data_IF_279095070239
#
_entry.id   IF_279095070239
#
_cell.length_a   1.000
_cell.length_b   1.000
_cell.length_c   1.000
_cell.angle_alpha   90.00
_cell.angle_beta   90.00
_cell.angle_gamma   90.00
#
_symmetry.space_group_name_H-M   'P 1'
#
loop_
_entity.id
_entity.type
_entity.pdbx_description
1 polymer ?
#
# COMPACT_ATOMS: atom_id res chain seq x y z
N UNK A 1 -17.15 2.67 7.46
CA UNK A 1 -15.58 2.94 7.74
C UNK A 1 -15.60 3.03 9.54
N UNK A 2 -14.62 1.64 9.33
CA UNK A 2 -14.02 1.99 11.18
C UNK A 2 -12.57 2.09 11.27
N UNK A 3 -11.99 3.16 12.59
CA UNK A 3 -11.05 3.06 12.97
C UNK A 3 -10.83 2.99 14.76
N UNK A 4 -9.66 1.98 14.79
CA UNK A 4 -9.30 1.49 16.12
C UNK A 4 -7.79 1.46 16.46
N UNK A 5 -7.41 1.66 17.62
CA UNK A 5 -6.21 1.80 18.51
C UNK A 5 -6.44 -0.04 18.43
N UNK A 6 -6.92 -1.12 19.35
CA UNK A 6 -7.36 -1.72 19.31
C UNK A 6 -6.92 -3.20 18.89
N UNK A 7 -6.71 -3.43 18.02
CA UNK A 7 -6.48 -4.28 17.01
C UNK A 7 -5.13 -3.52 15.73
N UNK A 8 -4.78 -4.67 15.67
CA UNK A 8 -3.35 -4.61 14.36
C UNK A 8 -4.35 -4.69 13.00
N UNK A 9 -5.47 -4.99 12.87
CA UNK A 9 -5.94 -4.16 11.39
C UNK A 9 -7.11 -3.28 12.24
N UNK A 10 -6.26 -2.10 11.78
CA UNK A 10 -6.93 -1.27 13.10
C UNK A 10 -8.13 0.19 11.92
N UNK A 11 -7.95 -0.41 10.50
CA UNK A 11 -8.56 0.94 9.50
C UNK A 11 -9.58 -0.42 8.57
N UNK A 12 -10.75 0.24 8.57
CA UNK A 12 -12.16 -1.10 7.38
C UNK A 12 -12.73 -0.19 6.62
N UNK A 13 -12.94 -0.42 5.38
CA UNK A 13 -13.63 -0.01 4.15
C UNK A 13 -14.64 -1.10 4.42
N UNK A 14 -15.77 -0.51 3.69
CA UNK A 14 -16.88 -1.26 2.48
C UNK A 14 -16.27 -0.90 1.49
N UNK A 15 -16.35 -2.21 0.53
CA UNK A 15 -16.18 -2.44 -0.78
C UNK A 15 -17.18 -2.81 -1.59
N UNK A 16 -18.45 -3.36 -0.77
CA UNK A 16 -19.29 -3.59 -1.44
C UNK A 16 -19.41 -3.20 -3.26
N UNK A 17 -20.22 -4.17 -3.85
CA UNK A 17 -20.65 -3.35 -5.12
C UNK A 17 -21.94 -2.85 -5.30
N UNK A 18 -22.06 -1.86 -6.33
CA UNK A 18 -22.68 -0.78 -6.27
C UNK A 18 -24.69 -1.94 -5.81
N UNK A 19 -24.45 -2.54 -6.94
CA UNK A 19 -25.62 -3.73 -6.51
C UNK A 19 -25.98 -4.05 -5.19
N UNK A 20 -24.97 -4.06 -4.38
CA UNK A 20 -25.43 -4.79 -3.14
C UNK A 20 -25.44 -6.31 -3.13
N UNK A 21 -24.77 -6.79 -4.10
CA UNK A 21 -25.09 -8.49 -4.44
C UNK A 21 -24.08 -9.24 -3.10
N UNK A 22 -22.87 -8.53 -2.43
CA UNK A 22 -22.34 -8.73 -1.52
C UNK A 22 -21.95 -8.23 -0.79
N UNK A 23 -21.81 -8.10 0.41
CA UNK A 23 -20.93 -7.52 1.41
C UNK A 23 -19.36 -7.65 1.29
N UNK A 24 -18.24 -6.61 0.94
CA UNK A 24 -16.99 -6.42 1.34
C UNK A 24 -16.45 -5.72 2.26
N UNK A 25 -15.41 -6.05 3.01
CA UNK A 25 -15.04 -5.44 3.89
C UNK A 25 -13.71 -5.59 3.53
N UNK A 26 -12.63 -4.41 3.60
CA UNK A 26 -11.57 -4.32 2.96
C UNK A 26 -10.80 -3.54 4.35
N UNK A 27 -9.48 -3.79 4.78
CA UNK A 27 -8.61 -3.28 5.64
C UNK A 27 -6.87 -3.30 5.83
N UNK A 28 -6.59 -2.99 6.39
CA UNK A 28 -4.95 -2.95 6.39
C UNK A 28 -4.50 -3.32 7.79
N UNK A 29 -3.31 -3.86 7.62
CA UNK A 29 -2.19 -4.01 9.09
C UNK A 29 -1.26 -4.18 8.28
N UNK A 30 -0.60 -2.61 8.76
CA UNK A 30 0.21 -2.07 8.66
C UNK A 30 1.68 -1.71 9.49
N UNK A 31 3.01 -1.01 9.26
CA UNK A 31 3.63 -0.59 9.94
C UNK A 31 4.49 -1.98 10.75
N UNK A 32 4.71 -2.17 12.67
CA UNK A 32 5.25 -2.92 13.16
C UNK A 32 3.85 -4.33 12.91
N UNK A 33 3.00 -3.90 13.23
CA UNK A 33 1.93 -5.45 13.13
C UNK A 33 2.14 -5.77 12.04
N UNK A 34 2.08 -5.27 10.83
CA UNK A 34 2.49 -6.27 9.35
C UNK A 34 3.60 -6.72 9.90
N UNK A 35 4.52 -6.20 10.24
CA UNK A 35 6.02 -6.71 9.84
C UNK A 35 5.87 -8.42 11.32
N UNK A 36 5.29 -8.19 12.29
CA UNK A 36 4.99 -9.26 13.12
C UNK A 36 4.09 -10.43 12.78
N UNK A 37 2.86 -9.99 11.67
CA UNK A 37 2.06 -10.90 11.13
C UNK A 37 2.44 -11.68 9.95
N UNK A 38 3.71 -10.78 8.86
CA UNK A 38 3.85 -11.66 8.00
C UNK A 38 4.49 -12.65 8.20
N UNK A 39 5.00 -13.05 9.20
CA UNK A 39 5.59 -14.53 9.64
C UNK A 39 4.54 -15.40 10.33
N UNK A 40 3.75 -14.39 10.69
CA UNK A 40 2.53 -15.16 11.30
C UNK A 40 1.64 -16.22 10.16
N UNK A 41 1.44 -17.54 10.17
CA UNK A 41 0.89 -18.69 9.30
C UNK A 41 -0.39 -17.68 8.45
N UNK A 42 -1.59 -17.87 7.58
CA UNK A 42 -2.23 -17.40 7.06
C UNK A 42 -3.64 -17.58 8.21
N UNK A 43 -3.70 -19.02 8.69
CA UNK A 43 -4.79 -19.36 9.70
C UNK A 43 -4.62 -18.65 10.98
N UNK A 44 -3.55 -17.83 11.40
CA UNK A 44 -3.29 -16.88 13.08
C UNK A 44 -4.04 -15.78 11.74
N UNK A 45 -3.39 -15.23 10.69
CA UNK A 45 -3.66 -13.45 10.52
C UNK A 45 -5.27 -13.82 9.91
N UNK A 46 -6.18 -14.89 9.67
CA UNK A 46 -7.82 -15.01 9.16
C UNK A 46 -8.28 -14.85 10.77
N UNK A 47 -7.35 -15.55 12.28
CA UNK A 47 -8.30 -15.25 13.20
C UNK A 47 -8.08 -13.97 13.56
N UNK A 48 -7.11 -13.84 13.69
CA UNK A 48 -6.96 -12.20 14.58
C UNK A 48 -8.06 -10.67 13.62
N UNK A 49 -7.74 -10.89 12.04
CA UNK A 49 -8.63 -10.31 11.87
C UNK A 49 -10.00 -10.56 11.66
N UNK A 50 -10.81 -11.58 11.55
CA UNK A 50 -12.19 -11.66 12.41
C UNK A 50 -12.76 -11.48 13.63
N UNK A 51 -11.41 -11.84 14.36
CA UNK A 51 -11.98 -11.29 15.85
C UNK A 51 -12.21 -9.44 16.10
N UNK A 52 -10.94 -8.75 15.08
CA UNK A 52 -11.32 -7.22 15.26
C UNK A 52 -12.76 -6.81 14.15
N UNK A 53 -12.86 -7.68 13.14
CA UNK A 53 -14.01 -7.54 12.93
C UNK A 53 -15.15 -7.88 13.85
N UNK A 54 -15.24 -8.79 14.34
CA UNK A 54 -16.54 -9.26 15.59
C UNK A 54 -16.56 -8.28 16.51
N UNK A 55 -15.69 -7.35 16.90
CA UNK A 55 -15.35 -6.74 17.87
C UNK A 55 -16.13 -5.16 17.27
N UNK A 56 -15.73 -5.08 16.05
CA UNK A 56 -16.03 -3.33 15.43
C UNK A 56 -17.42 -3.45 14.64
N UNK A 57 -17.79 -5.04 14.29
CA UNK A 57 -19.28 -4.86 13.67
C UNK A 57 -20.41 -5.63 14.56
N UNK A 58 -19.72 -6.74 15.30
CA UNK A 58 -20.71 -7.68 15.90
C UNK A 58 -20.46 -8.79 15.42
N UNK A 59 -21.44 -10.05 16.50
CA UNK A 59 -21.07 -11.43 16.20
C UNK A 59 -21.55 -11.89 14.83
N UNK A 60 -22.32 -11.19 14.23
CA UNK A 60 -22.20 -11.63 12.42
C UNK A 60 -21.20 -11.22 11.48
N UNK A 61 -19.83 -11.00 12.09
CA UNK A 61 -18.69 -10.47 11.32
C UNK A 61 -17.99 -12.00 11.79
N UNK A 62 -18.46 -12.95 12.63
CA UNK A 62 -17.91 -13.78 12.68
C UNK A 62 -17.46 -14.80 12.06
N UNK A 63 -18.39 -14.92 10.95
CA UNK A 63 -18.82 -16.04 9.85
C UNK A 63 -18.42 -15.44 8.74
N UNK A 64 -17.20 -14.83 7.84
CA UNK A 64 -17.28 -14.56 6.74
C UNK A 64 -17.33 -15.55 5.70
N UNK A 65 -17.93 -15.42 4.44
CA UNK A 65 -18.34 -16.22 3.46
C UNK A 65 -17.15 -16.86 3.01
N UNK A 66 -15.89 -15.86 2.81
CA UNK A 66 -14.83 -15.99 2.44
C UNK A 66 -13.70 -15.20 3.03
N UNK A 67 -12.30 -15.43 2.86
CA UNK A 67 -11.17 -14.63 3.48
C UNK A 67 -9.82 -14.57 2.42
N UNK A 68 -9.58 -13.75 2.31
CA UNK A 68 -8.23 -13.43 1.44
C UNK A 68 -7.25 -12.00 2.25
N UNK A 69 -5.95 -12.75 2.08
CA UNK A 69 -5.24 -11.16 2.24
C UNK A 69 -4.16 -11.59 1.89
N UNK A 70 -2.78 -10.62 1.86
CA UNK A 70 -1.61 -10.57 0.51
C UNK A 70 -0.69 -10.10 1.46
N UNK A 71 0.22 -10.54 1.84
CA UNK A 71 1.51 -10.12 2.81
C UNK A 71 2.10 -9.50 1.71
N UNK A 72 2.56 -8.31 1.01
CA UNK A 72 2.76 -7.34 0.67
C UNK A 72 4.43 -7.52 0.62
N UNK A 73 5.38 -7.30 2.42
CA UNK A 73 6.36 -7.34 2.83
C UNK A 73 7.14 -8.84 2.11
N UNK A 74 6.63 -9.80 2.16
CA UNK A 74 6.72 -10.73 1.36
C UNK A 74 6.66 -11.18 0.19
N UNK A 75 6.25 -10.28 -0.65
CA UNK A 75 6.01 -10.33 -2.03
C UNK A 75 7.41 -9.79 -3.02
N UNK A 76 8.03 -10.81 -3.79
CA UNK A 76 9.34 -10.86 -4.26
C UNK A 76 9.63 -9.72 -5.08
N UNK A 77 8.57 -8.83 -5.23
CA UNK A 77 8.83 -7.51 -6.14
C UNK A 77 8.81 -6.30 -5.54
N UNK A 78 7.79 -6.17 -4.80
CA UNK A 78 7.39 -4.46 -3.96
C UNK A 78 7.94 -4.81 -2.76
N UNK A 79 8.24 -6.32 -2.08
CA UNK A 79 8.99 -5.61 -0.63
C UNK A 79 8.34 -5.38 0.53
N UNK A 80 7.14 -4.66 0.10
CA UNK A 80 6.33 -3.57 0.92
C UNK A 80 4.90 -3.65 0.19
N UNK A 81 4.42 -1.86 1.22
CA UNK A 81 2.79 -1.42 1.02
C UNK A 81 3.37 -0.46 1.95
N UNK A 82 2.39 0.74 1.62
CA UNK A 82 2.37 0.76 -0.26
C UNK A 82 3.30 1.96 -0.94
N UNK A 83 3.98 2.53 -0.20
CA UNK A 83 5.33 3.54 -0.57
C UNK A 83 5.87 3.31 0.55
N UNK A 84 7.63 3.34 -0.10
CA UNK A 84 8.62 3.62 0.48
C UNK A 84 8.70 4.74 1.10
N UNK A 85 9.00 4.54 2.50
CA UNK A 85 9.33 5.58 3.26
C UNK A 85 10.72 6.25 3.74
N UNK A 86 10.73 7.19 3.79
CA UNK A 86 12.61 7.31 3.96
C UNK A 86 12.59 7.43 5.62
N UNK A 87 13.74 6.98 6.14
CA UNK A 87 14.57 7.62 6.79
C UNK A 87 14.53 8.65 7.73
N UNK A 88 14.56 9.35 9.11
CA UNK A 88 14.72 10.69 9.15
C UNK A 88 15.77 11.08 8.40
N UNK A 89 15.97 12.40 7.84
CA UNK A 89 17.07 12.78 7.72
C UNK A 89 17.45 12.92 6.13
N UNK A 90 17.13 11.66 5.63
CA UNK A 90 17.23 11.38 4.12
C UNK A 90 16.82 12.07 2.85
N UNK A 91 15.64 12.37 3.68
CA UNK A 91 14.70 13.39 2.55
C UNK A 91 15.78 14.37 2.13
N UNK A 92 16.02 15.29 3.13
CA UNK A 92 16.82 16.60 3.17
C UNK A 92 17.69 16.66 2.55
N UNK A 93 18.57 15.55 3.06
CA UNK A 93 20.05 15.46 2.43
C UNK A 93 19.95 14.39 0.83
N UNK A 94 19.19 14.18 0.41
CA UNK A 94 19.55 13.57 -0.97
C UNK A 94 17.95 13.29 -1.45
N UNK A 95 16.87 14.19 -1.23
CA UNK A 95 15.83 14.33 -1.60
C UNK A 95 15.77 14.75 -3.44
N UNK A 96 16.59 15.04 -3.75
CA UNK A 96 16.99 15.51 -5.14
C UNK A 96 17.35 14.34 -5.66
N UNK A 97 18.47 13.70 -5.13
CA UNK A 97 18.72 12.06 -5.86
C UNK A 97 17.92 11.51 -6.47
N UNK A 98 16.46 11.60 -5.54
CA UNK A 98 15.56 10.87 -5.89
C UNK A 98 14.46 10.79 -8.00
N UNK A 99 14.73 11.92 -8.27
CA UNK A 99 14.62 12.42 -9.80
C UNK A 99 15.61 12.81 -10.57
N UNK A 100 16.98 12.65 -10.21
CA UNK A 100 17.98 13.29 -10.96
C UNK A 100 18.37 12.17 -11.98
N UNK A 101 18.68 12.16 -13.31
CA UNK A 101 18.68 11.36 -14.02
C UNK A 101 19.91 10.50 -14.11
N UNK A 102 20.48 9.31 -14.24
CA UNK A 102 22.19 9.04 -14.04
C UNK A 102 22.17 8.42 -16.07
N UNK A 103 23.06 9.56 -16.50
CA UNK A 103 23.69 9.63 -17.66
C UNK A 103 22.28 9.25 -18.37
N UNK A 104 21.92 8.10 -19.20
CA UNK A 104 21.15 7.93 -20.16
C UNK A 104 19.58 6.94 -19.11
N UNK A 105 20.13 6.91 -17.80
CA UNK A 105 18.88 6.40 -17.21
C UNK A 105 17.99 7.47 -16.64
N UNK A 106 16.42 7.10 -16.80
CA UNK A 106 15.48 7.87 -16.03
C UNK A 106 14.55 7.49 -14.91
N UNK A 107 13.87 7.95 -14.16
CA UNK A 107 13.82 7.46 -13.02
C UNK A 107 12.22 7.44 -13.01
N UNK A 108 10.95 6.47 -13.23
CA UNK A 108 9.79 6.54 -12.53
C UNK A 108 9.43 5.99 -11.62
N UNK A 109 8.00 5.91 -11.27
CA UNK A 109 7.56 5.33 -10.01
C UNK A 109 7.04 6.33 -8.98
N UNK A 110 5.94 6.17 -8.01
CA UNK A 110 4.90 6.61 -7.54
C UNK A 110 6.13 7.94 -6.54
N UNK A 111 7.25 6.80 -5.66
CA UNK A 111 7.98 7.31 -4.61
C UNK A 111 9.17 9.08 -5.98
N UNK A 112 9.04 8.78 -7.21
CA UNK A 112 9.88 9.95 -7.81
C UNK A 112 8.22 11.17 -7.97
N UNK A 113 7.30 10.90 -7.83
CA UNK A 113 6.17 11.96 -8.24
C UNK A 113 6.76 13.16 -7.40
N UNK A 114 6.71 14.23 -8.00
CA UNK A 114 6.04 15.83 -7.37
C UNK A 114 4.70 15.58 -6.67
N UNK A 115 3.97 15.01 -7.05
CA UNK A 115 2.71 15.49 -6.61
C UNK A 115 1.73 13.79 -6.69
N UNK A 116 1.13 13.24 -5.43
CA UNK A 116 0.43 12.09 -5.04
C UNK A 116 0.97 10.93 -4.97
N UNK A 117 2.72 11.45 -4.26
CA UNK A 117 3.95 10.34 -4.15
C UNK A 117 3.05 9.25 -3.43
N UNK A 118 3.17 7.79 -3.54
CA UNK A 118 2.24 6.74 -2.98
C UNK A 118 1.26 6.29 -3.86
N UNK A 119 0.54 7.41 -4.71
CA UNK A 119 -0.60 6.92 -5.04
C UNK A 119 -0.59 6.37 -6.59
N UNK A 120 -1.18 6.01 -7.09
CA UNK A 120 -1.67 5.65 -8.60
C UNK A 120 -1.24 6.86 -9.06
N UNK A 121 -2.00 7.75 -8.89
CA UNK A 121 -1.91 9.29 -9.70
C UNK A 121 -0.28 10.15 -9.96
N UNK A 122 0.30 9.51 -8.15
CA UNK A 122 1.90 9.91 -8.85
C UNK A 122 2.55 8.83 -9.67
N UNK A 123 2.18 7.63 -10.07
CA UNK A 123 2.84 6.57 -10.50
C UNK A 123 2.60 7.24 -12.05
N UNK A 124 1.72 7.71 -12.59
CA UNK A 124 0.90 8.28 -13.88
C UNK A 124 2.25 9.60 -14.14
N UNK A 125 1.96 10.04 -13.46
CA UNK A 125 2.38 12.02 -13.15
C UNK A 125 4.11 11.10 -13.51
N UNK A 126 4.84 10.73 -12.59
CA UNK A 126 6.54 10.42 -12.53
C UNK A 126 6.41 9.70 -13.80
N UNK A 127 5.73 8.73 -14.64
CA UNK A 127 5.76 8.14 -15.90
C UNK A 127 5.46 9.01 -16.77
N UNK A 128 4.46 10.05 -17.44
CA UNK A 128 4.74 11.30 -18.21
C UNK A 128 6.10 12.04 -17.88
N UNK A 129 6.48 12.43 -16.70
CA UNK A 129 7.44 13.23 -16.60
C UNK A 129 8.80 12.28 -16.74
N UNK A 130 8.97 11.62 -17.11
CA UNK A 130 10.68 10.62 -17.28
C UNK A 130 10.51 10.31 -18.90
N UNK A 131 8.71 9.88 -19.25
CA UNK A 131 9.16 9.98 -20.95
C UNK A 131 9.33 11.11 -21.96
N UNK A 132 8.57 12.76 -20.95
CA UNK A 132 9.53 14.25 -21.48
C UNK A 132 10.26 13.90 -21.54
N UNK A 133 11.44 13.59 -20.06
CA UNK A 133 13.34 14.01 -20.22
C UNK A 133 14.09 13.37 -21.02
N UNK A 134 13.01 11.80 -21.77
CA UNK A 134 13.80 10.84 -22.39
C UNK A 134 13.71 11.52 -23.90
N UNK A 135 12.24 12.09 -23.92
CA UNK A 135 11.74 12.78 -25.90
C UNK A 135 13.06 14.09 -25.81
N UNK A 136 13.29 14.63 -24.71
CA UNK A 136 13.84 16.04 -24.77
C UNK A 136 15.51 15.62 -25.03
N UNK A 137 16.10 14.23 -24.70
CA UNK A 137 17.74 13.95 -25.31
C UNK A 137 17.54 13.47 -26.66
N UNK A 138 16.74 12.68 -26.77
CA UNK A 138 17.11 12.36 -28.54
C UNK A 138 17.33 12.77 -29.33
N UNK A 139 18.31 12.87 -30.36
CA UNK A 139 19.00 13.77 -31.32
C UNK A 139 17.04 13.50 -32.23
N UNK A 140 16.94 14.69 -33.08
CA UNK A 140 16.28 15.45 -33.92
C UNK A 140 17.15 14.76 -34.90
#
# INVERSE_FOLDING_TARGET
MAVSDAHAFNVVFDQSPEDESVGILVGFIDGDHATAMSSMGDNIRREEVIKALTDYFGPEAREPIDYVDQDWTAEEWSRGCYVAHMAPGVMTRFGEALRAPVGRIHWAGTETATEWQGYMDGALQSGIRAAREVMERLPR
#
